data_IF_243600298808
#
_entry.id   IF_243600298808
#
_cell.length_a   1.000
_cell.length_b   1.000
_cell.length_c   1.000
_cell.angle_alpha   90.00
_cell.angle_beta   90.00
_cell.angle_gamma   90.00
#
_symmetry.space_group_name_H-M   'P 1'
#
loop_
_entity.id
_entity.type
_entity.pdbx_description
1 polymer ?
#
# COMPACT_ATOMS: atom_id res chain seq x y z
N UNK A 1 -4.57 -8.91 15.29
CA UNK A 1 -4.08 -8.70 14.01
C UNK A 1 -5.25 -7.66 12.96
N UNK A 2 -4.27 -6.23 12.68
CA UNK A 2 -4.99 -5.33 12.38
C UNK A 2 -4.90 -4.62 10.69
N UNK A 3 -5.59 -4.01 10.35
CA UNK A 3 -5.44 -2.98 9.25
C UNK A 3 -4.65 -2.15 8.97
N UNK A 4 -3.61 -1.78 9.44
CA UNK A 4 -3.08 -0.71 9.27
C UNK A 4 -3.48 0.29 8.24
N UNK A 5 -4.02 1.81 8.71
CA UNK A 5 -4.60 2.64 7.79
C UNK A 5 -3.34 3.86 7.77
N UNK A 6 -2.86 3.90 6.48
CA UNK A 6 -2.01 5.38 6.52
C UNK A 6 -2.39 6.55 6.03
N UNK A 7 -2.44 7.90 6.64
CA UNK A 7 -3.43 8.81 6.24
C UNK A 7 -2.86 10.13 7.18
N UNK A 8 -2.98 10.99 6.29
CA UNK A 8 -2.31 12.71 6.74
C UNK A 8 -3.24 13.06 7.58
N UNK A 9 -2.83 13.04 8.72
CA UNK A 9 -4.27 13.35 9.68
C UNK A 9 -4.84 14.52 10.26
N UNK A 10 -3.84 15.71 9.92
CA UNK A 10 -3.80 16.78 10.28
C UNK A 10 -4.71 17.55 8.72
N UNK A 11 -5.14 16.84 7.66
CA UNK A 11 -5.81 17.17 6.54
C UNK A 11 -6.72 15.99 5.56
N UNK A 12 -6.63 15.35 6.53
CA UNK A 12 -7.45 13.77 6.39
C UNK A 12 -8.26 13.24 7.44
N UNK A 13 -8.25 14.16 8.22
CA UNK A 13 -8.78 13.24 9.51
C UNK A 13 -10.03 12.49 9.58
N UNK A 14 -10.71 13.43 9.00
CA UNK A 14 -12.70 12.69 8.56
C UNK A 14 -12.83 11.79 7.93
N UNK A 15 -11.42 11.67 6.90
CA UNK A 15 -11.75 11.00 6.07
C UNK A 15 -11.08 9.89 6.33
N UNK A 16 -9.74 9.60 6.92
CA UNK A 16 -9.13 8.70 7.87
C UNK A 16 -10.31 8.02 8.54
N UNK A 17 -10.84 8.62 9.68
CA UNK A 17 -11.39 8.14 10.48
C UNK A 17 -13.01 7.32 9.89
N UNK A 18 -13.14 7.75 9.34
CA UNK A 18 -14.86 7.19 8.62
C UNK A 18 -14.36 5.69 7.81
N UNK A 19 -12.83 5.60 6.99
CA UNK A 19 -12.81 4.35 6.76
C UNK A 19 -11.86 3.38 7.84
N UNK A 20 -11.83 3.93 9.24
CA UNK A 20 -11.48 3.15 10.58
C UNK A 20 -12.82 2.76 11.00
N UNK A 21 -13.80 3.63 11.17
CA UNK A 21 -15.04 3.34 11.15
C UNK A 21 -16.21 2.57 10.58
N UNK A 22 -15.42 2.26 9.35
CA UNK A 22 -16.44 1.65 8.37
C UNK A 22 -15.71 -0.14 8.55
N UNK A 23 -14.18 0.06 8.57
CA UNK A 23 -13.82 -1.32 9.20
C UNK A 23 -13.81 -2.08 10.44
N UNK A 24 -13.93 -1.26 11.31
CA UNK A 24 -14.20 -1.64 13.03
C UNK A 24 -15.68 -1.97 12.82
N UNK A 25 -16.36 -1.52 11.84
CA UNK A 25 -17.78 -1.80 11.67
C UNK A 25 -18.04 -3.24 11.35
N UNK A 26 -17.29 -3.89 11.13
CA UNK A 26 -17.69 -5.02 10.19
C UNK A 26 -16.28 -6.53 11.13
N UNK A 27 -15.88 -5.87 12.52
CA UNK A 27 -15.07 -6.59 13.32
C UNK A 27 -14.22 -6.49 12.95
N UNK A 28 -12.97 -5.64 12.11
CA UNK A 28 -11.57 -6.07 11.66
C UNK A 28 -11.12 -4.47 12.41
N UNK A 29 -9.92 -5.00 13.10
CA UNK A 29 -9.11 -4.10 14.30
C UNK A 29 -8.67 -3.57 13.19
N UNK A 30 -7.96 -2.41 13.47
CA UNK A 30 -7.49 -1.26 12.67
C UNK A 30 -6.39 -0.57 13.70
N UNK A 31 -5.29 0.01 13.41
CA UNK A 31 -3.79 0.70 13.76
C UNK A 31 -4.06 1.56 12.67
N UNK A 32 -4.24 3.15 12.99
CA UNK A 32 -3.82 4.65 12.29
C UNK A 32 -2.57 4.70 12.61
N UNK A 33 -1.39 5.06 11.48
CA UNK A 33 -0.51 5.30 11.29
C UNK A 33 -0.65 7.09 10.59
N UNK A 34 0.13 8.05 11.67
CA UNK A 34 -0.41 9.21 10.76
C UNK A 34 0.64 9.60 10.22
N UNK A 35 0.74 10.66 9.03
CA UNK A 35 1.66 10.50 8.20
C UNK A 35 1.67 12.57 7.80
N UNK A 36 0.56 13.16 8.86
CA UNK A 36 1.27 14.56 8.53
C UNK A 36 1.87 15.34 8.79
N UNK A 37 2.37 16.36 8.22
CA UNK A 37 3.54 17.31 8.67
C UNK A 37 2.93 18.92 8.48
N UNK A 38 1.60 19.15 8.72
CA UNK A 38 1.51 20.18 8.29
C UNK A 38 0.52 20.79 9.84
N UNK A 39 -0.19 19.94 10.20
CA UNK A 39 -0.81 20.48 11.65
C UNK A 39 -1.09 19.08 12.62
N UNK A 40 -1.51 19.50 13.60
CA UNK A 40 -2.33 18.30 14.78
C UNK A 40 -2.72 17.55 13.91
N UNK A 41 -3.21 16.23 14.17
CA UNK A 41 -4.03 15.58 14.05
C UNK A 41 -5.43 15.31 14.74
N UNK A 42 -6.48 15.39 13.31
CA UNK A 42 -7.83 15.69 13.96
C UNK A 42 -8.40 14.61 15.52
N UNK A 43 -7.72 13.43 15.34
CA UNK A 43 -7.98 12.60 16.34
C UNK A 43 -6.26 11.94 16.91
N UNK A 44 -6.56 11.52 17.90
CA UNK A 44 -5.04 10.22 18.55
C UNK A 44 -4.95 9.32 17.28
N UNK A 45 -3.70 9.14 16.53
CA UNK A 45 -3.54 7.91 15.69
C UNK A 45 -2.66 7.16 16.60
N UNK A 46 -2.40 5.43 16.54
CA UNK A 46 -1.70 4.62 17.19
C UNK A 46 -0.36 4.76 16.93
N UNK A 47 -0.15 5.16 15.64
CA UNK A 47 1.52 5.71 15.55
C UNK A 47 1.49 7.22 14.97
N UNK A 48 2.43 7.90 15.80
CA UNK A 48 2.20 9.31 15.40
C UNK A 48 3.18 10.35 14.64
N UNK A 49 2.79 10.90 13.89
CA UNK A 49 3.48 11.55 12.73
C UNK A 49 5.53 11.81 13.43
N UNK A 50 5.54 12.14 14.41
CA UNK A 50 6.97 11.84 15.05
C UNK A 50 7.23 11.18 15.34
N UNK A 51 6.76 9.80 15.76
CA UNK A 51 7.30 8.67 15.61
C UNK A 51 7.47 7.46 14.10
N UNK A 52 7.05 7.85 12.94
CA UNK A 52 7.03 7.92 12.12
C UNK A 52 8.26 8.65 11.25
N UNK A 53 8.50 9.72 11.93
CA UNK A 53 9.32 10.80 11.14
C UNK A 53 10.65 9.94 11.78
N UNK A 54 10.62 9.67 13.33
CA UNK A 54 12.18 9.00 13.97
C UNK A 54 12.29 7.73 13.05
N UNK A 55 11.08 6.85 12.32
CA UNK A 55 11.84 5.63 12.11
C UNK A 55 12.56 5.77 10.65
N UNK A 56 12.04 6.80 10.14
CA UNK A 56 12.87 7.48 8.92
C UNK A 56 14.21 8.14 8.98
N UNK A 57 14.40 8.25 10.48
CA UNK A 57 16.32 8.79 11.06
C UNK A 57 16.18 10.85 11.27
N UNK A 58 15.16 10.98 10.90
CA UNK A 58 14.52 11.93 11.46
C UNK A 58 13.59 13.11 12.09
N UNK A 59 13.38 14.25 12.60
CA UNK A 59 12.58 14.52 13.63
C UNK A 59 11.37 15.06 12.40
N UNK A 60 10.07 15.47 13.56
CA UNK A 60 8.80 15.83 12.66
C UNK A 60 9.05 17.53 12.67
N UNK A 61 9.68 18.18 13.74
CA UNK A 61 9.92 19.36 13.84
C UNK A 61 10.96 19.87 12.67
N UNK A 62 12.21 19.34 12.54
CA UNK A 62 13.42 18.79 11.24
C UNK A 62 12.28 18.97 9.94
N UNK A 63 11.16 18.41 9.74
CA UNK A 63 10.72 18.59 8.33
C UNK A 63 9.57 19.44 8.17
N UNK A 64 9.23 19.90 9.68
CA UNK A 64 8.49 21.76 9.51
C UNK A 64 9.12 22.78 9.26
N UNK A 65 10.31 22.93 9.70
CA UNK A 65 11.24 23.85 9.62
C UNK A 65 12.07 23.60 8.36
N UNK A 66 12.33 22.74 7.85
CA UNK A 66 12.89 22.58 6.39
C UNK A 66 11.63 23.34 4.90
N UNK A 67 10.07 22.67 5.62
CA UNK A 67 9.25 23.46 4.99
C UNK A 67 9.10 22.75 3.45
N UNK A 68 10.01 21.85 3.47
CA UNK A 68 10.35 21.01 1.87
C UNK A 68 9.45 19.74 1.62
N UNK A 69 8.52 20.01 0.78
CA UNK A 69 7.24 18.78 0.66
C UNK A 69 7.75 17.98 0.33
N UNK A 70 8.59 17.93 -0.89
CA UNK A 70 9.42 16.58 -1.50
C UNK A 70 10.03 15.76 -0.32
N UNK A 71 10.74 16.53 0.37
CA UNK A 71 11.54 16.33 1.80
C UNK A 71 10.85 15.26 2.63
N UNK A 72 9.99 16.06 2.91
CA UNK A 72 8.68 15.44 3.75
C UNK A 72 7.99 14.55 3.57
N UNK A 73 8.01 13.97 1.98
CA UNK A 73 6.91 13.00 1.30
C UNK A 73 7.82 11.86 1.36
N UNK A 74 9.37 12.33 1.31
CA UNK A 74 10.38 10.66 0.76
C UNK A 74 10.60 10.92 2.48
N UNK A 75 10.78 11.35 3.23
CA UNK A 75 10.70 10.49 5.18
C UNK A 75 9.45 10.09 5.52
N UNK A 76 8.80 10.93 5.55
CA UNK A 76 7.52 10.17 5.92
C UNK A 76 7.21 8.50 4.92
N UNK A 77 7.35 8.73 3.82
CA UNK A 77 6.93 7.29 3.09
C UNK A 77 8.29 6.45 3.62
N UNK A 78 9.67 6.80 4.00
CA UNK A 78 10.66 5.71 4.54
C UNK A 78 9.59 5.26 6.07
N UNK A 79 9.68 6.54 6.79
CA UNK A 79 8.98 6.12 8.14
C UNK A 79 8.41 4.86 8.03
N UNK A 80 6.93 5.65 7.39
CA UNK A 80 5.97 4.94 7.38
C UNK A 80 5.46 2.59 6.58
N UNK A 81 6.91 2.85 5.79
CA UNK A 81 7.37 1.62 5.65
C UNK A 81 8.53 1.27 6.84
N UNK A 82 8.68 1.44 7.28
CA UNK A 82 9.48 0.91 8.38
C UNK A 82 9.02 0.67 9.68
N UNK A 83 7.46 1.72 9.41
CA UNK A 83 6.98 0.89 10.86
C UNK A 83 5.61 -0.08 10.45
N UNK A 84 5.26 0.27 8.97
CA UNK A 84 4.23 -1.30 8.61
C UNK A 84 5.21 -2.85 8.58
N UNK A 85 6.61 -2.27 7.61
CA UNK A 85 7.45 -3.37 7.84
C UNK A 85 7.41 -4.25 8.98
N UNK A 86 7.84 -3.36 10.05
CA UNK A 86 8.09 -3.96 11.69
C UNK A 86 6.79 -4.70 11.95
N UNK A 87 5.95 -3.81 11.83
CA UNK A 87 4.61 -4.94 12.04
C UNK A 87 3.99 -6.07 11.64
N UNK A 88 4.71 -6.04 10.26
CA UNK A 88 4.11 -7.51 9.02
C UNK A 88 5.29 -8.26 10.12
N UNK A 89 6.50 -7.68 10.46
CA UNK A 89 7.34 -9.25 10.94
C UNK A 89 6.95 -9.46 12.36
N UNK A 90 6.22 -8.89 12.81
CA UNK A 90 5.32 -9.19 14.29
C UNK A 90 4.49 -9.81 14.26
N UNK A 91 3.80 -9.64 13.18
CA UNK A 91 2.90 -10.78 13.18
C UNK A 91 1.54 -10.14 13.35
N UNK A 92 1.50 -8.16 13.09
CA UNK A 92 0.46 -7.79 13.68
C UNK A 92 -0.17 -7.03 12.26
N UNK A 93 -0.23 -6.94 11.10
CA UNK A 93 -0.26 -6.49 10.13
C UNK A 93 -1.13 -7.23 9.00
N UNK A 94 -2.39 -7.41 8.95
CA UNK A 94 -3.13 -8.13 7.89
C UNK A 94 -3.55 -7.51 6.31
N UNK A 95 -3.50 -6.33 6.59
CA UNK A 95 -3.45 -5.09 5.42
C UNK A 95 -2.83 -3.72 5.35
N UNK A 96 -2.81 -3.11 4.51
CA UNK A 96 -2.77 -1.57 4.72
C UNK A 96 -3.50 -1.20 3.88
N UNK A 97 -4.33 0.12 4.16
CA UNK A 97 -5.47 0.79 3.65
C UNK A 97 -4.51 2.58 3.42
N UNK A 98 -4.77 3.18 2.52
CA UNK A 98 -4.23 4.38 2.10
C UNK A 98 -5.53 4.82 1.83
N UNK A 99 -5.80 6.46 1.92
CA UNK A 99 -6.43 7.51 0.97
C UNK A 99 -5.86 8.46 0.83
N UNK A 100 -6.11 9.34 -0.12
CA UNK A 100 -5.75 10.69 -0.08
C UNK A 100 -5.64 11.32 -1.75
N UNK A 101 -4.67 12.25 -1.95
CA UNK A 101 -4.05 13.29 -3.14
C UNK A 101 -3.06 12.51 -3.42
N UNK A 102 -2.19 13.08 -4.57
CA UNK A 102 -0.73 12.60 -4.74
C UNK A 102 0.35 12.48 -3.68
N UNK A 103 0.37 13.50 -2.46
CA UNK A 103 1.29 13.43 -1.58
C UNK A 103 1.03 12.04 -0.54
N UNK A 104 -0.01 11.86 0.14
CA UNK A 104 -0.31 10.92 0.64
C UNK A 104 -0.23 9.06 -0.05
N UNK A 105 -0.42 9.63 -1.36
CA UNK A 105 -0.67 8.52 -2.46
C UNK A 105 1.17 7.93 -2.15
N UNK A 106 1.71 9.07 -2.46
CA UNK A 106 3.29 8.52 -2.37
C UNK A 106 3.82 7.68 -1.53
N UNK A 107 3.02 8.45 -0.19
CA UNK A 107 3.86 7.74 1.33
C UNK A 107 3.22 6.92 1.63
N UNK A 108 1.82 6.63 1.57
CA UNK A 108 1.12 5.32 1.81
C UNK A 108 1.86 4.41 0.68
N UNK A 109 1.99 4.42 -0.62
CA UNK A 109 2.16 3.25 -1.18
C UNK A 109 3.76 2.74 -1.15
N UNK A 110 4.40 4.13 -0.82
CA UNK A 110 5.81 3.59 -0.59
C UNK A 110 5.78 2.33 0.78
N UNK A 111 4.99 2.68 1.80
CA UNK A 111 4.67 1.80 3.11
C UNK A 111 4.41 0.46 2.46
N UNK A 112 2.87 0.42 1.40
CA UNK A 112 2.68 -0.87 0.85
C UNK A 112 3.89 -1.69 -0.28
N UNK A 113 4.48 -0.98 -0.48
CA UNK A 113 5.48 -1.51 -1.64
C UNK A 113 6.85 -2.42 -0.87
N UNK A 114 6.64 -1.67 0.33
CA UNK A 114 7.81 -2.32 1.54
C UNK A 114 7.28 -3.73 1.88
N UNK A 115 6.30 -3.77 1.80
CA UNK A 115 5.72 -5.36 2.24
C UNK A 115 5.94 -6.98 1.03
N UNK A 116 5.78 -7.68 1.11
CA UNK A 116 5.53 -8.65 0.50
C UNK A 116 4.38 -8.89 -0.54
N UNK A 117 4.69 -9.52 -1.37
CA UNK A 117 3.03 -10.18 -2.49
C UNK A 117 2.71 -10.70 -1.88
N UNK A 118 0.88 -10.29 -1.63
CA UNK A 118 -0.10 -11.24 -1.33
C UNK A 118 -0.25 -10.75 0.07
N UNK A 119 0.53 -9.42 0.81
CA UNK A 119 -0.38 -9.10 1.81
C UNK A 119 -1.55 -8.22 0.85
N UNK A 120 -2.41 -8.04 1.31
CA UNK A 120 -3.66 -6.87 0.89
C UNK A 120 -3.22 -4.98 1.73
N UNK A 121 -3.19 -4.77 0.10
CA UNK A 121 -2.04 -3.81 -0.14
C UNK A 121 -3.86 -2.84 -1.01
N UNK A 122 -4.67 -1.40 -0.09
CA UNK A 122 -5.53 -0.77 -1.15
C UNK A 122 -5.55 0.86 -0.92
N UNK A 123 -5.19 1.13 -1.85
CA UNK A 123 -5.06 2.90 -1.88
C UNK A 123 -6.30 3.33 -2.82
N UNK A 124 -6.90 4.51 -2.17
CA UNK A 124 -7.54 5.85 -2.92
C UNK A 124 -7.44 6.60 -2.78
N UNK A 125 -7.00 6.67 -4.45
CA UNK A 125 -5.80 7.69 -4.95
C UNK A 125 -6.91 8.67 -6.03
N UNK A 126 -6.46 9.95 -5.73
CA UNK A 126 -6.75 10.80 -7.08
C UNK A 126 -5.76 10.38 -8.34
N UNK A 127 -4.69 9.56 -8.21
CA UNK A 127 -3.79 9.82 -8.85
C UNK A 127 -3.96 8.45 -10.04
N UNK A 128 -4.93 7.29 -9.39
CA UNK A 128 -5.13 6.24 -9.91
C UNK A 128 -5.59 5.90 -11.13
N UNK A 129 -6.46 7.38 -11.88
CA UNK A 129 -6.73 7.75 -13.12
C UNK A 129 -5.89 8.12 -14.29
N UNK A 130 -4.38 8.08 -13.67
CA UNK A 130 -3.15 8.39 -14.87
C UNK A 130 -1.94 7.73 -14.33
N UNK A 131 -0.92 7.70 -14.59
CA UNK A 131 0.40 7.15 -14.86
C UNK A 131 0.48 6.66 -12.81
N UNK A 132 0.35 5.34 -13.04
CA UNK A 132 0.44 4.45 -11.81
C UNK A 132 1.60 3.56 -11.07
N UNK A 133 2.39 3.54 -12.62
CA UNK A 133 3.81 3.16 -12.64
C UNK A 133 4.62 3.22 -11.30
N UNK A 134 4.94 4.32 -10.53
CA UNK A 134 5.68 4.88 -9.39
C UNK A 134 5.00 4.52 -8.19
N UNK A 135 3.63 4.47 -8.19
CA UNK A 135 2.91 3.88 -6.88
C UNK A 135 2.38 2.39 -6.49
N UNK A 136 2.43 1.61 -8.00
CA UNK A 136 2.87 0.32 -7.94
C UNK A 136 3.90 -0.34 -8.19
N UNK A 137 4.72 -0.38 -8.80
CA UNK A 137 5.93 -0.64 -9.13
C UNK A 137 5.95 -2.22 -9.29
N UNK A 138 6.59 -3.03 -8.92
CA UNK A 138 6.76 -4.60 -8.84
C UNK A 138 5.84 -5.08 -7.73
N UNK A 139 4.71 -4.76 -7.08
CA UNK A 139 3.92 -5.05 -6.40
C UNK A 139 2.84 -5.04 -6.90
N UNK A 140 1.69 -5.91 -5.88
CA UNK A 140 0.57 -6.26 -5.82
C UNK A 140 -0.60 -4.81 -5.33
N UNK A 141 -0.31 -3.81 -5.53
CA UNK A 141 -1.11 -2.32 -4.84
C UNK A 141 -1.77 -2.27 -5.62
N UNK A 142 -3.11 -2.23 -5.17
CA UNK A 142 -4.86 -2.13 -5.74
C UNK A 142 -4.95 -0.56 -5.20
N UNK A 143 -4.97 0.08 -6.36
CA UNK A 143 -5.48 1.57 -6.91
C UNK A 143 -6.85 1.37 -7.06
N UNK A 144 -7.66 1.97 -5.94
CA UNK A 144 -9.06 2.66 -6.19
C UNK A 144 -8.68 4.34 -6.72
N UNK A 145 -9.79 4.60 -7.99
CA UNK A 145 -9.82 5.86 -7.95
C UNK A 145 -10.04 7.09 -7.21
N UNK A 146 -10.35 7.63 -6.52
CA UNK A 146 -11.21 8.89 -5.89
C UNK A 146 -12.20 9.47 -6.82
N UNK A 147 -12.40 9.03 -8.19
CA UNK A 147 -13.32 9.81 -8.47
C UNK A 147 -13.48 11.71 -8.67
N UNK A 148 -13.27 12.14 -7.23
CA UNK A 148 -13.31 13.44 -7.29
C UNK A 148 -11.94 13.50 -5.88
N UNK A 149 -11.48 15.06 -5.48
CA UNK A 149 -10.88 14.96 -4.87
C UNK A 149 -11.18 14.60 -3.32
N UNK A 150 -10.03 14.02 -2.77
CA UNK A 150 -10.40 13.82 -1.37
C UNK A 150 -10.49 14.86 -0.40
N UNK A 151 -11.45 15.79 -0.17
CA UNK A 151 -11.61 17.03 -0.06
C UNK A 151 -12.82 17.45 1.28
N UNK A 152 -13.07 16.63 2.36
CA UNK A 152 -13.98 16.19 3.21
C UNK A 152 -15.38 15.06 2.87
N UNK A 153 -15.76 14.48 3.96
CA UNK A 153 -17.02 13.70 3.76
C UNK A 153 -17.99 14.16 2.85
N UNK A 154 -18.37 13.82 1.02
CA UNK A 154 -19.43 14.09 0.82
C UNK A 154 -20.61 12.45 0.34
N UNK A 155 -21.19 12.76 -0.58
CA UNK A 155 -22.31 11.27 -1.03
C UNK A 155 -21.08 10.47 -1.58
N UNK A 156 -20.01 11.17 -2.23
CA UNK A 156 -19.09 10.37 -3.48
C UNK A 156 -18.46 9.65 -2.75
N UNK A 157 -17.94 10.42 -1.88
CA UNK A 157 -16.31 10.36 -0.83
C UNK A 157 -16.64 9.15 0.12
N UNK A 158 -17.81 9.58 0.63
CA UNK A 158 -18.28 8.21 1.25
C UNK A 158 -18.35 6.99 0.83
N UNK A 159 -19.01 6.95 -0.42
CA UNK A 159 -19.38 5.87 -1.43
C UNK A 159 -18.05 5.30 -1.58
N UNK A 160 -17.11 5.73 -1.79
CA UNK A 160 -15.98 5.17 -2.94
C UNK A 160 -14.94 4.51 -1.57
N UNK A 161 -14.93 5.53 0.06
CA UNK A 161 -14.24 4.92 0.93
C UNK A 161 -14.24 3.72 1.32
N UNK A 162 -15.72 3.91 1.37
CA UNK A 162 -16.47 2.93 2.10
C UNK A 162 -16.49 1.44 1.32
N UNK A 163 -16.05 1.74 -0.23
CA UNK A 163 -16.11 0.77 -0.57
C UNK A 163 -14.64 -0.07 -1.05
N UNK A 164 -13.82 0.90 -0.61
CA UNK A 164 -12.43 0.33 -0.52
C UNK A 164 -12.17 -0.61 0.94
N UNK A 165 -12.49 0.20 2.15
CA UNK A 165 -12.79 -0.20 3.10
C UNK A 165 -13.17 -2.14 3.25
N UNK A 166 -14.37 -1.98 2.18
CA UNK A 166 -14.62 -3.10 2.34
C UNK A 166 -14.28 -4.14 1.60
N UNK A 167 -13.55 -3.60 0.42
CA UNK A 167 -12.70 -4.34 -0.33
C UNK A 167 -11.67 -5.21 0.18
N UNK A 168 -11.21 -4.19 1.09
CA UNK A 168 -10.00 -4.28 2.31
C UNK A 168 -10.42 -5.73 3.47
N UNK A 169 -12.03 -5.54 3.98
CA UNK A 169 -12.47 -6.89 4.58
C UNK A 169 -12.47 -7.37 4.05
N UNK A 170 -12.93 -7.79 2.43
CA UNK A 170 -13.13 -9.27 2.10
C UNK A 170 -11.30 -9.36 1.33
N UNK A 171 -10.59 -9.14 1.70
CA UNK A 171 -8.75 -9.27 1.29
C UNK A 171 -8.64 -10.00 2.82
N UNK A 172 -8.64 -9.41 3.87
CA UNK A 172 -8.29 -9.79 5.27
C UNK A 172 -9.43 -10.72 5.63
N UNK A 173 -10.54 -11.03 5.76
CA UNK A 173 -11.59 -12.02 6.57
C UNK A 173 -11.72 -13.51 5.76
N UNK A 174 -11.28 -13.45 4.48
CA UNK A 174 -11.22 -14.82 3.55
C UNK A 174 -10.19 -15.15 3.42
N UNK A 175 -10.33 -16.34 3.70
CA UNK A 175 -9.47 -17.11 3.04
C UNK A 175 -9.60 -17.81 1.11
N UNK A 176 -8.55 -17.12 0.41
CA UNK A 176 -8.90 -17.54 -0.77
C UNK A 176 -8.63 -18.78 -1.47
N UNK A 177 -8.04 -19.87 -0.56
CA UNK A 177 -8.08 -21.38 -0.74
C UNK A 177 -7.30 -21.47 -2.40
N UNK A 178 -5.96 -20.76 -2.09
CA UNK A 178 -5.68 -21.23 -3.09
C UNK A 178 -4.03 -21.93 -2.53
N UNK A 179 -4.05 -23.10 -3.08
CA UNK A 179 -2.66 -23.97 -3.03
C UNK A 179 -1.95 -23.55 -3.96
N UNK A 180 -0.35 -22.69 -3.34
CA UNK A 180 0.79 -22.52 -3.61
C UNK A 180 1.51 -23.60 -3.07
N UNK A 181 2.22 -24.65 -4.16
CA UNK A 181 3.02 -25.87 -4.06
C UNK A 181 4.36 -25.21 -3.97
N UNK A 182 5.02 -25.39 -3.13
CA UNK A 182 6.18 -25.06 -3.13
C UNK A 182 7.01 -25.73 -3.77
N UNK A 183 7.46 -25.14 -4.79
CA UNK A 183 8.22 -26.04 -6.33
C UNK A 183 9.51 -25.22 -6.43
N UNK A 184 10.31 -25.56 -6.58
CA UNK A 184 11.86 -24.49 -7.13
C UNK A 184 11.79 -24.10 -8.45
N UNK A 185 11.17 -22.82 -8.21
CA UNK A 185 11.19 -21.72 -9.49
C UNK A 185 11.71 -21.01 -10.08
N UNK A 186 11.66 -20.80 -10.95
CA UNK A 186 12.61 -20.36 -12.54
C UNK A 186 12.52 -19.07 -13.25
N UNK A 187 12.83 -18.24 -12.84
CA UNK A 187 12.44 -16.94 -13.30
C UNK A 187 13.11 -16.99 -14.83
N UNK A 188 12.08 -16.69 -16.21
CA UNK A 188 12.24 -17.02 -17.54
C UNK A 188 12.09 -15.51 -18.09
N UNK A 189 13.28 -14.82 -18.34
CA UNK A 189 12.87 -13.50 -19.49
C UNK A 189 12.21 -13.86 -20.86
N UNK A 190 11.70 -12.93 -21.45
CA UNK A 190 10.58 -13.26 -22.72
C UNK A 190 10.62 -11.72 -23.44
N UNK A 191 11.20 -12.20 -24.59
CA UNK A 191 10.42 -10.87 -25.76
C UNK A 191 9.87 -11.36 -26.63
N UNK A 192 8.79 -10.95 -27.44
CA UNK A 192 8.14 -11.48 -28.56
C UNK A 192 9.28 -12.47 -29.59
N UNK A 193 10.13 -11.60 -29.67
CA UNK A 193 10.99 -12.75 -30.89
C UNK A 193 11.92 -14.13 -29.99
N UNK A 194 11.57 -14.17 -28.69
CA UNK A 194 12.14 -15.28 -28.28
C UNK A 194 11.22 -15.87 -28.28
N UNK A 195 9.93 -15.74 -27.99
CA UNK A 195 8.83 -16.72 -27.23
C UNK A 195 9.23 -18.13 -27.54
N UNK A 196 9.57 -19.01 -28.80
CA UNK A 196 9.61 -20.03 -28.81
C UNK A 196 10.76 -20.38 -28.68
N UNK A 197 11.77 -20.13 -27.81
CA UNK A 197 13.06 -20.01 -26.94
C UNK A 197 12.60 -20.69 -25.77
N UNK A 198 11.43 -19.91 -25.21
CA UNK A 198 11.10 -19.48 -23.85
C UNK A 198 10.18 -20.71 -23.49
N UNK A 199 9.09 -20.78 -24.57
CA UNK A 199 8.04 -22.40 -24.42
C UNK A 199 8.63 -23.20 -24.63
N UNK A 200 9.95 -23.55 -25.13
CA UNK A 200 10.58 -24.97 -25.06
C UNK A 200 11.28 -24.76 -23.47
N UNK A 201 11.89 -24.04 -23.12
CA UNK A 201 12.59 -23.92 -21.90
C UNK A 201 11.36 -24.22 -20.87
N UNK A 202 10.38 -23.28 -21.00
CA UNK A 202 9.87 -23.62 -19.78
C UNK A 202 8.82 -25.18 -19.26
N UNK A 203 8.66 -25.81 -21.34
CA UNK A 203 8.02 -26.79 -20.85
C UNK A 203 9.18 -28.09 -20.76
N UNK A 204 10.44 -27.79 -20.85
CA UNK A 204 11.66 -28.44 -20.28
C UNK A 204 11.81 -28.55 -18.87
N UNK A 205 11.64 -27.42 -18.42
CA UNK A 205 12.29 -26.92 -16.58
C UNK A 205 10.32 -27.81 -16.07
N UNK A 206 9.45 -27.55 -16.10
CA UNK A 206 8.28 -28.00 -15.77
C UNK A 206 7.89 -29.48 -15.62
N UNK A 207 8.89 -29.91 -17.03
CA UNK A 207 8.55 -31.66 -17.18
C UNK A 207 9.77 -32.55 -15.52
N UNK A 208 10.34 -31.38 -15.50
CA UNK A 208 11.24 -31.51 -14.22
C UNK A 208 10.89 -31.33 -12.92
N UNK A 209 9.82 -31.01 -12.63
CA UNK A 209 9.55 -30.56 -11.95
C UNK A 209 10.12 -29.00 -11.63
N UNK A 210 9.94 -28.46 -11.86
CA UNK A 210 10.37 -26.80 -11.92
C UNK A 210 9.22 -25.83 -11.77
N UNK A 211 8.54 -25.14 -11.13
CA UNK A 211 7.67 -23.78 -11.30
C UNK A 211 8.23 -23.25 -11.90
N UNK A 212 8.08 -22.18 -13.10
CA UNK A 212 8.64 -21.33 -13.72
C UNK A 212 7.26 -20.19 -14.20
N UNK A 213 8.19 -18.76 -14.10
CA UNK A 213 7.37 -17.47 -13.78
C UNK A 213 8.08 -16.74 -15.17
N UNK A 214 7.05 -16.56 -16.46
CA UNK A 214 7.88 -15.63 -17.15
C UNK A 214 7.97 -14.12 -16.95
N UNK A 215 8.59 -13.40 -17.59
CA UNK A 215 8.80 -12.14 -17.54
C UNK A 215 8.83 -10.97 -18.44
N UNK A 216 8.22 -10.16 -18.93
CA UNK A 216 8.57 -9.92 -20.43
C UNK A 216 9.42 -8.76 -20.06
N UNK A 217 10.67 -8.77 -20.76
CA UNK A 217 11.59 -7.68 -20.85
C UNK A 217 11.91 -6.40 -21.50
N UNK A 218 10.58 -5.61 -20.37
CA UNK A 218 10.21 -4.11 -21.33
C UNK A 218 11.12 -3.17 -20.09
N UNK A 219 11.73 -3.43 -18.82
CA UNK A 219 12.55 -2.96 -17.97
C UNK A 219 11.24 -3.09 -16.39
N UNK A 220 10.28 -3.20 -16.62
CA UNK A 220 9.60 -3.41 -15.31
C UNK A 220 9.30 -4.71 -14.97
N UNK A 221 9.77 -5.80 -15.85
CA UNK A 221 9.34 -7.44 -15.96
C UNK A 221 10.36 -7.84 -15.83
#
# INVERSE_FOLDING_TARGET
MAVVVVGTLDTKGEEVGFARDVLEAQGVDVHVVDVGVMGDPEFEPDTTASEVAEAAGTTLDALREAGDRGEAIEAMGEGASAVTTRRHDEGRLDGVLGLGGSGNTSIATAAMRALPVGVPKVMVSTMASGDTEPYVGARDVMMLYSVADIEGLNRLSRQVIANAALAMVGMVTNDPDVEVEDKPTVGITMFGVTTPCVQAAREYLEKRGYETIVFHATGTG
#
